data_IF_152551454540
#
_entry.id   IF_152551454540
#
_cell.length_a   1.000
_cell.length_b   1.000
_cell.length_c   1.000
_cell.angle_alpha   90.00
_cell.angle_beta   90.00
_cell.angle_gamma   90.00
#
_symmetry.space_group_name_H-M   'P 1'
#
loop_
_entity.id
_entity.type
_entity.pdbx_description
1 polymer ?
#
# COMPACT_ATOMS: atom_id res chain seq x y z
N UNK A 1 -15.12 -8.95 21.74
CA UNK A 1 -14.72 -10.54 21.71
C UNK A 1 -15.32 -11.44 22.46
N UNK A 2 -16.32 -12.27 23.55
CA UNK A 2 -17.19 -12.88 23.86
C UNK A 2 -18.73 -12.62 23.55
N UNK A 3 -19.24 -11.38 23.59
CA UNK A 3 -19.65 -10.70 22.65
C UNK A 3 -20.12 -11.14 21.22
N UNK A 4 -18.76 -11.12 20.42
CA UNK A 4 -18.93 -11.43 19.04
C UNK A 4 -18.93 -13.41 18.99
N UNK A 5 -18.97 -14.16 20.16
CA UNK A 5 -18.61 -15.41 20.22
C UNK A 5 -17.47 -16.07 20.01
N UNK A 6 -16.27 -15.28 20.62
CA UNK A 6 -15.27 -15.43 20.56
C UNK A 6 -14.34 -15.27 22.18
N UNK A 7 -13.63 -17.17 22.50
CA UNK A 7 -13.27 -16.85 23.56
C UNK A 7 -11.77 -17.39 23.30
N UNK A 8 -10.71 -16.31 24.32
CA UNK A 8 -9.19 -16.55 24.54
C UNK A 8 -8.78 -17.65 25.55
N UNK A 9 -8.87 -18.77 24.99
CA UNK A 9 -8.20 -19.82 26.42
C UNK A 9 -6.81 -20.14 26.23
N UNK A 10 -5.84 -20.06 27.39
CA UNK A 10 -4.51 -20.91 27.46
C UNK A 10 -4.35 -22.53 26.79
N UNK A 11 -5.59 -22.91 27.01
CA UNK A 11 -5.42 -24.32 25.99
C UNK A 11 -6.64 -24.33 25.65
N UNK A 12 -6.60 -25.20 24.01
CA UNK A 12 -7.24 -25.52 23.24
C UNK A 12 -8.55 -26.82 23.77
N UNK A 13 -9.45 -26.57 23.16
CA UNK A 13 -10.33 -27.36 23.36
C UNK A 13 -10.11 -28.78 23.07
N UNK A 14 -10.43 -29.99 23.48
CA UNK A 14 -10.28 -30.96 22.75
C UNK A 14 -10.33 -31.39 21.34
N UNK A 15 -11.51 -31.24 20.85
CA UNK A 15 -12.80 -30.95 19.58
C UNK A 15 -11.74 -29.83 18.79
N UNK A 16 -10.67 -29.15 18.83
CA UNK A 16 -10.41 -28.10 18.31
C UNK A 16 -9.55 -28.07 17.28
N UNK A 17 -10.17 -27.43 15.92
CA UNK A 17 -9.24 -27.92 14.92
C UNK A 17 -8.49 -26.45 14.90
N UNK A 18 -7.39 -27.09 14.52
CA UNK A 18 -5.76 -26.12 14.28
C UNK A 18 -6.43 -25.21 12.87
N UNK A 19 -6.22 -24.03 12.78
CA UNK A 19 -6.36 -23.24 11.44
C UNK A 19 -4.49 -22.90 11.09
N UNK A 20 -3.64 -23.08 10.74
CA UNK A 20 -2.69 -22.61 9.57
C UNK A 20 -3.17 -21.21 9.33
N UNK A 21 -2.42 -19.83 9.90
CA UNK A 21 -2.50 -18.87 8.96
C UNK A 21 -0.92 -18.52 8.60
N UNK A 22 -1.12 -17.72 7.39
CA UNK A 22 0.19 -17.06 6.64
C UNK A 22 -0.34 -16.47 5.85
N UNK A 23 0.82 -15.48 5.89
CA UNK A 23 0.52 -14.38 4.64
C UNK A 23 1.46 -14.76 3.55
N UNK A 24 2.26 -16.13 3.51
CA UNK A 24 2.99 -16.50 2.23
C UNK A 24 2.88 -18.02 2.39
N UNK A 25 2.12 -18.06 1.61
CA UNK A 25 1.75 -20.22 1.01
C UNK A 25 2.75 -21.01 0.03
N UNK A 26 4.42 -20.69 0.25
CA UNK A 26 5.17 -21.31 -0.60
C UNK A 26 4.92 -22.54 -0.92
N UNK A 27 4.78 -23.47 -0.32
CA UNK A 27 4.22 -25.27 -0.94
C UNK A 27 2.60 -24.89 -1.61
N UNK A 28 1.81 -24.33 -1.51
CA UNK A 28 0.69 -24.33 -2.50
C UNK A 28 1.10 -23.46 -3.74
N UNK A 29 1.74 -22.32 -3.70
CA UNK A 29 2.02 -21.46 -4.74
C UNK A 29 3.09 -22.45 -5.69
N UNK A 30 4.16 -23.51 -5.25
CA UNK A 30 4.80 -23.76 -5.88
C UNK A 30 3.86 -25.22 -6.33
N UNK A 31 3.21 -25.67 -5.65
CA UNK A 31 2.06 -26.90 -5.97
C UNK A 31 1.38 -26.10 -7.53
N UNK A 32 0.85 -25.09 -6.96
CA UNK A 32 0.02 -24.30 -7.74
C UNK A 32 0.30 -23.86 -9.36
N UNK A 33 1.66 -23.58 -9.21
CA UNK A 33 2.81 -23.30 -10.22
C UNK A 33 3.12 -24.45 -11.32
N UNK A 34 3.44 -25.74 -10.55
CA UNK A 34 3.89 -27.18 -11.05
C UNK A 34 2.54 -27.60 -12.07
N UNK A 35 1.25 -26.97 -11.71
CA UNK A 35 0.10 -27.36 -12.70
C UNK A 35 0.30 -27.28 -13.81
N UNK A 36 0.89 -25.98 -13.93
CA UNK A 36 0.97 -25.18 -15.13
C UNK A 36 2.53 -25.51 -15.68
N UNK A 37 3.18 -26.67 -15.35
CA UNK A 37 4.75 -26.63 -15.67
C UNK A 37 5.59 -25.36 -15.60
N UNK A 38 5.56 -24.45 -14.61
CA UNK A 38 5.80 -23.60 -14.61
C UNK A 38 7.00 -23.89 -13.20
N UNK A 39 8.28 -23.54 -13.34
CA UNK A 39 8.76 -23.31 -12.43
C UNK A 39 9.01 -22.95 -11.14
N UNK A 40 9.41 -22.76 -9.61
CA UNK A 40 8.97 -21.84 -8.81
C UNK A 40 10.40 -20.72 -8.75
N UNK A 41 9.61 -19.22 -8.78
CA UNK A 41 10.87 -18.28 -9.01
C UNK A 41 11.94 -18.50 -8.18
N UNK A 42 13.54 -18.62 -8.05
CA UNK A 42 14.15 -17.86 -6.98
C UNK A 42 14.28 -16.78 -6.71
N UNK A 43 13.34 -15.49 -7.68
CA UNK A 43 13.47 -14.48 -6.49
C UNK A 43 12.05 -14.20 -6.11
N UNK A 44 11.85 -14.32 -4.77
CA UNK A 44 10.49 -13.50 -4.49
C UNK A 44 10.37 -12.15 -3.86
N UNK A 45 9.06 -11.73 -4.48
CA UNK A 45 8.60 -10.05 -3.84
C UNK A 45 7.08 -10.29 -3.85
N UNK A 46 7.19 -9.92 -2.47
CA UNK A 46 6.12 -10.24 -1.27
C UNK A 46 5.39 -8.50 -1.24
N UNK A 47 4.33 -7.69 -1.47
CA UNK A 47 3.85 -6.40 -1.20
C UNK A 47 2.71 -7.35 0.26
N UNK A 48 2.87 -6.58 0.92
CA UNK A 48 1.66 -7.06 2.55
C UNK A 48 1.24 -5.59 2.70
N UNK A 49 -0.02 -5.85 3.49
CA UNK A 49 -0.33 -4.38 4.23
C UNK A 49 0.00 -4.68 5.51
N UNK A 50 0.89 -3.58 6.14
CA UNK A 50 1.22 -4.20 7.33
C UNK A 50 0.98 -2.44 8.12
N UNK A 51 0.05 -3.09 9.69
CA UNK A 51 0.09 -1.29 10.34
C UNK A 51 0.87 -1.03 10.89
N UNK A 52 2.04 -2.26 11.22
CA UNK A 52 3.04 -2.47 12.42
C UNK A 52 2.19 -2.66 13.64
N UNK A 53 3.03 -2.66 15.06
CA UNK A 53 2.06 -3.03 16.11
C UNK A 53 2.73 -2.20 17.46
N UNK A 54 1.25 -1.62 17.55
CA UNK A 54 1.59 -0.37 18.54
C UNK A 54 0.75 -0.79 20.01
N UNK A 55 1.43 -1.20 21.12
CA UNK A 55 0.42 -2.15 21.64
C UNK A 55 -0.28 -0.83 22.69
N UNK A 56 0.30 0.39 22.49
CA UNK A 56 -0.82 1.29 23.61
C UNK A 56 -1.26 2.68 22.61
N UNK A 57 -1.08 2.72 21.57
CA UNK A 57 -1.64 3.54 21.07
C UNK A 57 -2.57 2.97 19.82
N UNK A 58 -3.34 3.54 18.88
CA UNK A 58 -3.83 3.10 17.68
C UNK A 58 -2.75 2.69 16.39
N UNK A 59 -3.15 1.24 16.08
CA UNK A 59 -2.17 0.71 15.06
C UNK A 59 -2.52 1.53 13.52
N UNK A 60 -3.40 2.20 13.83
CA UNK A 60 -3.62 3.51 12.58
C UNK A 60 -2.75 4.34 12.78
N UNK A 61 -2.88 5.25 13.39
CA UNK A 61 -1.88 6.52 13.70
C UNK A 61 -0.21 5.78 13.77
N UNK A 62 0.40 5.04 14.29
CA UNK A 62 1.37 3.75 14.29
C UNK A 62 1.75 3.99 12.70
N UNK A 63 0.59 3.17 11.94
CA UNK A 63 1.37 3.17 10.66
C UNK A 63 1.29 4.39 9.74
N UNK A 64 0.42 5.68 10.21
CA UNK A 64 0.93 6.28 9.12
C UNK A 64 1.99 6.99 10.20
N UNK A 65 2.18 7.42 11.07
CA UNK A 65 3.92 7.73 11.55
C UNK A 65 5.26 7.37 11.46
N UNK A 66 4.85 5.86 10.94
CA UNK A 66 5.74 5.31 10.21
C UNK A 66 6.01 5.52 8.76
N UNK A 67 5.03 5.89 7.79
CA UNK A 67 5.34 7.07 6.75
C UNK A 67 5.92 8.06 6.84
N UNK A 68 5.54 8.44 7.55
CA UNK A 68 5.45 10.26 8.04
C UNK A 68 7.08 10.24 8.28
N UNK A 69 7.83 9.50 9.02
CA UNK A 69 9.26 9.42 9.50
C UNK A 69 9.74 8.64 8.35
N UNK A 70 9.72 8.28 7.54
CA UNK A 70 10.12 7.72 6.05
C UNK A 70 10.39 8.53 5.37
N UNK A 71 9.51 9.53 5.21
CA UNK A 71 9.38 10.48 4.04
C UNK A 71 10.24 11.88 4.71
N UNK A 72 9.95 12.00 5.48
CA UNK A 72 10.96 13.04 6.50
C UNK A 72 12.62 12.96 6.50
N UNK A 73 12.78 11.71 6.58
CA UNK A 73 14.21 10.77 6.72
C UNK A 73 14.60 11.07 5.05
N UNK A 74 13.86 10.66 3.88
CA UNK A 74 13.81 10.60 2.29
C UNK A 74 13.62 11.68 2.19
N UNK A 75 13.20 12.40 2.52
CA UNK A 75 13.30 14.21 2.27
C UNK A 75 12.62 14.06 0.53
N UNK A 76 11.04 13.07 0.98
CA UNK A 76 9.97 12.85 0.51
C UNK A 76 9.91 12.40 -0.99
N UNK A 77 11.00 11.29 -0.52
CA UNK A 77 11.16 10.81 -2.39
C UNK A 77 10.11 9.58 -2.43
N UNK A 78 9.61 8.97 -3.53
CA UNK A 78 8.62 8.27 -3.56
C UNK A 78 9.28 7.04 -2.88
N UNK A 79 10.70 6.75 -2.79
CA UNK A 79 11.47 5.10 -2.98
C UNK A 79 11.77 5.42 -1.48
N UNK A 80 11.72 6.22 -0.09
CA UNK A 80 11.53 6.61 1.49
C UNK A 80 10.60 5.54 1.83
N UNK A 81 9.61 5.48 1.00
CA UNK A 81 8.40 4.91 1.72
C UNK A 81 8.67 3.20 1.28
N UNK A 82 9.60 2.56 0.86
CA UNK A 82 10.12 1.14 0.54
C UNK A 82 11.61 1.29 1.54
N UNK A 83 11.37 0.01 2.32
CA UNK A 83 13.01 -0.06 3.16
C UNK A 83 12.67 -1.79 2.85
N UNK A 84 14.28 -2.18 2.54
CA UNK A 84 14.62 -3.00 2.27
C UNK A 84 15.81 -3.70 3.21
N UNK A 85 16.02 -3.90 4.32
CA UNK A 85 14.77 -4.81 4.76
C UNK A 85 13.37 -3.89 5.43
N UNK A 86 12.19 -4.67 5.52
CA UNK A 86 11.41 -4.19 6.26
C UNK A 86 12.20 -3.29 7.78
N UNK A 87 11.22 -2.27 8.37
CA UNK A 87 11.32 -1.73 9.92
C UNK A 87 10.39 -3.15 10.52
N UNK A 88 11.31 -2.83 11.82
CA UNK A 88 11.16 -3.88 12.76
C UNK A 88 9.59 -3.94 13.01
N UNK A 89 8.59 -2.93 13.07
CA UNK A 89 7.56 -3.06 13.81
C UNK A 89 7.28 -3.38 12.79
N UNK A 90 7.04 -3.56 11.56
CA UNK A 90 5.83 -4.52 10.57
C UNK A 90 5.92 -6.39 10.92
N UNK A 91 5.46 -6.38 11.81
CA UNK A 91 5.61 -7.95 11.58
C UNK A 91 5.23 -8.48 11.30
N UNK A 92 3.99 -8.31 10.39
CA UNK A 92 3.71 -9.39 8.93
C UNK A 92 4.79 -9.33 8.00
N UNK A 93 5.55 -8.27 7.73
CA UNK A 93 6.71 -8.29 6.78
C UNK A 93 7.57 -9.23 7.31
N UNK A 94 8.19 -8.90 8.58
CA UNK A 94 8.81 -9.68 9.32
C UNK A 94 8.58 -11.10 9.00
N UNK A 95 7.04 -11.66 9.49
CA UNK A 95 6.80 -13.18 9.45
C UNK A 95 7.03 -13.35 8.01
N UNK A 96 6.82 -13.05 7.28
CA UNK A 96 7.08 -13.10 5.46
C UNK A 96 8.90 -13.47 5.36
N UNK A 97 9.37 -12.52 6.19
CA UNK A 97 10.56 -12.92 6.11
C UNK A 97 11.53 -13.85 6.43
N UNK A 98 10.72 -14.24 7.52
CA UNK A 98 11.49 -15.71 8.76
C UNK A 98 10.93 -16.25 7.71
N UNK A 99 10.39 -16.51 6.80
CA UNK A 99 9.97 -17.56 6.17
C UNK A 99 10.26 -17.76 4.57
N UNK A 100 10.44 -16.58 4.21
CA UNK A 100 11.90 -16.37 2.86
C UNK A 100 12.60 -15.20 3.21
N UNK A 101 13.45 -15.31 3.49
CA UNK A 101 14.72 -14.58 4.31
C UNK A 101 15.61 -14.14 2.81
N UNK A 102 15.58 -14.22 2.15
CA UNK A 102 15.89 -13.96 0.57
C UNK A 102 14.95 -12.98 -0.07
N UNK A 103 13.49 -12.85 0.27
CA UNK A 103 12.54 -12.15 -0.47
C UNK A 103 12.28 -10.90 -0.23
N UNK A 104 12.26 -10.03 -1.33
CA UNK A 104 12.06 -8.40 -0.64
C UNK A 104 10.68 -8.46 -0.84
N UNK A 105 10.26 -7.58 0.69
CA UNK A 105 8.92 -7.51 1.09
C UNK A 105 8.90 -6.04 1.71
N UNK A 106 7.44 -5.80 1.39
CA UNK A 106 7.04 -4.03 1.47
C UNK A 106 5.88 -3.71 1.07
N UNK A 107 5.10 -2.55 1.59
CA UNK A 107 3.38 -2.49 1.59
C UNK A 107 2.94 -2.48 0.23
N UNK A 108 1.80 -2.91 0.22
CA UNK A 108 0.60 -2.88 -0.81
C UNK A 108 0.41 -1.44 -1.23
N UNK A 109 0.22 -0.68 -0.51
CA UNK A 109 -0.54 0.94 -1.09
C UNK A 109 0.77 1.86 -2.14
N UNK A 110 1.87 1.79 -0.95
CA UNK A 110 3.11 3.02 -1.98
C UNK A 110 3.36 1.86 -3.08
N UNK A 111 3.89 0.18 -3.39
CA UNK A 111 4.28 -0.32 -4.32
C UNK A 111 2.35 -0.38 -5.40
N UNK A 112 1.85 -0.30 -4.93
CA UNK A 112 0.91 0.06 -5.78
C UNK A 112 0.73 1.11 -7.17
N UNK A 113 0.83 2.00 -6.51
CA UNK A 113 1.58 3.14 -6.90
C UNK A 113 2.73 3.85 -7.81
N UNK A 114 3.90 3.21 -6.91
CA UNK A 114 4.86 2.93 -8.22
C UNK A 114 4.83 2.00 -8.86
N UNK A 115 4.00 1.05 -8.92
CA UNK A 115 3.52 0.05 -9.84
C UNK A 115 2.67 1.23 -11.42
N UNK A 116 1.97 1.73 -10.89
CA UNK A 116 1.13 2.50 -11.66
C UNK A 116 2.03 3.42 -12.72
N UNK A 117 3.10 3.84 -12.03
CA UNK A 117 4.19 4.68 -12.56
C UNK A 117 4.57 3.94 -13.55
N UNK A 118 4.51 2.38 -13.85
CA UNK A 118 4.94 2.13 -14.77
C UNK A 118 4.64 2.04 -16.08
N UNK A 119 2.91 2.93 -16.16
CA UNK A 119 2.41 2.88 -17.47
C UNK A 119 2.87 4.70 -18.29
N UNK A 120 3.45 4.51 -18.99
CA UNK A 120 4.20 5.60 -20.13
C UNK A 120 3.94 6.66 -19.83
N UNK A 121 2.26 6.71 -19.89
CA UNK A 121 1.25 8.09 -20.18
C UNK A 121 1.28 8.83 -18.40
N UNK A 122 1.28 7.73 -17.29
CA UNK A 122 1.16 7.91 -16.13
C UNK A 122 2.60 8.85 -15.82
N UNK A 123 3.93 7.92 -15.89
CA UNK A 123 5.38 8.29 -15.93
C UNK A 123 5.28 9.63 -16.51
N UNK A 124 5.05 10.20 -17.69
CA UNK A 124 5.04 11.28 -18.58
C UNK A 124 4.45 12.10 -17.49
N UNK A 125 3.13 12.37 -17.23
CA UNK A 125 2.70 13.07 -16.34
C UNK A 125 2.96 13.68 -15.01
N UNK A 126 3.42 12.35 -14.35
CA UNK A 126 4.11 12.12 -13.07
C UNK A 126 5.27 13.44 -13.21
N UNK A 127 5.83 13.66 -14.19
CA UNK A 127 6.91 14.70 -14.19
C UNK A 127 6.25 16.28 -14.05
N UNK A 128 5.00 16.50 -14.88
CA UNK A 128 4.21 17.46 -14.21
C UNK A 128 3.86 17.80 -13.08
N UNK A 129 3.14 16.98 -12.51
CA UNK A 129 2.22 16.62 -11.42
C UNK A 129 1.24 16.60 -11.40
N UNK A 130 1.00 15.26 -10.68
CA UNK A 130 -0.02 14.02 -10.42
C UNK A 130 -0.89 13.75 -9.05
N UNK A 131 -2.07 13.54 -9.34
CA UNK A 131 -2.53 13.29 -7.71
C UNK A 131 -2.31 11.33 -8.66
N UNK A 132 -2.25 10.74 -7.77
CA UNK A 132 -1.70 9.11 -8.06
C UNK A 132 -3.09 8.79 -6.78
N UNK A 133 -3.98 7.90 -7.08
CA UNK A 133 -4.90 6.84 -6.14
C UNK A 133 -4.93 5.50 -6.17
N UNK A 134 -4.78 4.70 -4.90
CA UNK A 134 -4.86 3.34 -4.76
C UNK A 134 -5.95 3.03 -4.37
N UNK A 135 -7.01 3.01 -5.05
CA UNK A 135 -8.27 2.78 -4.59
C UNK A 135 -8.54 0.77 -4.33
N UNK A 136 -7.51 0.62 -3.15
CA UNK A 136 -7.85 -0.89 -2.33
C UNK A 136 -8.85 -1.63 -2.37
N UNK A 137 -9.02 -2.68 -1.28
CA UNK A 137 -10.44 -2.99 -0.86
C UNK A 137 -10.69 -2.73 0.49
N UNK A 138 -9.15 -2.37 1.12
CA UNK A 138 -9.45 -2.26 2.72
C UNK A 138 -9.19 -0.63 2.39
N UNK A 139 -7.89 -0.30 2.13
CA UNK A 139 -7.37 1.22 1.94
C UNK A 139 -7.53 2.16 0.91
N UNK A 140 -7.60 2.88 1.04
CA UNK A 140 -7.53 3.87 0.02
C UNK A 140 -6.03 4.94 -0.09
N UNK A 141 -4.86 4.95 -0.51
CA UNK A 141 -3.64 5.39 -0.68
C UNK A 141 -3.76 6.56 -1.79
N UNK A 142 -3.28 7.86 -1.01
CA UNK A 142 -3.18 9.19 -1.87
C UNK A 142 -1.94 9.80 -1.99
N UNK A 143 -1.28 10.19 -3.02
CA UNK A 143 0.12 10.43 -3.33
C UNK A 143 -0.29 11.73 -4.35
N UNK A 144 0.05 13.72 -3.57
CA UNK A 144 0.18 14.50 -4.92
C UNK A 144 1.78 14.29 -4.87
N UNK A 145 1.94 14.24 -6.14
CA UNK A 145 3.67 13.27 -6.45
C UNK A 145 3.70 14.35 -7.93
N UNK A 146 5.13 14.99 -7.93
CA UNK A 146 5.85 15.37 -9.06
C UNK A 146 6.90 15.28 -8.62
N UNK A 147 7.62 14.42 -10.03
CA UNK A 147 8.37 13.28 -10.61
C UNK A 147 8.62 12.33 -9.55
N UNK A 148 9.71 12.04 -8.44
CA UNK A 148 9.53 11.65 -7.21
C UNK A 148 9.57 12.05 -6.18
N UNK A 149 9.18 13.16 -6.15
CA UNK A 149 8.71 14.31 -4.63
C UNK A 149 7.53 14.27 -4.66
N UNK A 150 6.80 13.47 -3.36
CA UNK A 150 5.74 13.47 -2.86
C UNK A 150 5.26 14.52 -2.33
N UNK A 151 4.56 15.39 -2.64
CA UNK A 151 4.16 16.82 -2.25
C UNK A 151 2.98 16.84 -0.99
N UNK A 152 2.25 15.51 -0.94
CA UNK A 152 1.31 15.29 0.35
C UNK A 152 1.04 13.94 0.30
N UNK A 153 0.12 13.12 1.22
CA UNK A 153 -0.32 12.31 0.55
C UNK A 153 -1.31 12.18 1.97
N UNK A 154 -2.60 10.91 1.60
CA UNK A 154 -3.66 10.78 2.97
C UNK A 154 -3.51 8.84 3.07
N UNK A 155 -3.45 8.34 3.74
CA UNK A 155 -4.48 7.23 3.58
C UNK A 155 -6.01 7.15 4.42
N UNK A 156 -6.74 6.36 3.82
CA UNK A 156 -8.30 6.22 4.42
C UNK A 156 -8.87 4.87 4.09
N UNK A 157 -9.59 4.09 5.20
CA UNK A 157 -10.02 3.09 4.74
C UNK A 157 -10.99 2.87 3.76
N UNK A 158 -11.08 2.26 3.00
CA UNK A 158 -11.75 2.46 1.51
C UNK A 158 -13.29 2.50 1.60
N UNK A 159 -14.33 1.53 2.34
CA UNK A 159 -14.91 0.93 3.07
C UNK A 159 -15.90 2.45 3.26
N UNK A 160 -15.18 3.77 3.42
CA UNK A 160 -15.77 4.37 4.42
C UNK A 160 -15.96 6.14 3.41
N UNK A 161 -15.13 5.71 1.93
CA UNK A 161 -15.22 6.43 1.10
C UNK A 161 -16.05 6.05 0.09
N UNK A 162 -16.55 7.27 -0.39
CA UNK A 162 -17.69 7.42 -1.71
C UNK A 162 -16.47 8.39 -2.53
N UNK A 163 -17.37 9.11 -4.04
CA UNK A 163 -16.51 9.56 -5.06
C UNK A 163 -16.40 11.39 -4.54
N UNK A 164 -17.30 11.25 -4.07
CA UNK A 164 -17.42 12.67 -3.33
C UNK A 164 -16.65 12.94 -2.45
N UNK A 165 -16.83 12.04 -1.47
CA UNK A 165 -15.78 12.19 0.19
C UNK A 165 -14.26 11.90 -0.59
N UNK A 166 -14.01 11.00 -1.45
CA UNK A 166 -12.38 10.99 -1.79
C UNK A 166 -11.93 11.78 -3.01
N UNK A 167 -12.89 13.16 -3.51
CA UNK A 167 -12.52 14.32 -3.98
C UNK A 167 -12.20 15.54 -3.12
N UNK A 168 -13.14 15.34 -2.23
CA UNK A 168 -13.01 16.05 -1.26
C UNK A 168 -11.31 16.28 -0.36
N UNK A 169 -10.81 14.95 -0.26
CA UNK A 169 -9.70 15.16 0.16
C UNK A 169 -8.88 15.00 -0.78
N UNK A 170 -8.83 14.36 -1.72
CA UNK A 170 -7.75 14.74 -2.62
C UNK A 170 -7.39 16.37 -3.54
N UNK A 171 -8.74 17.17 -3.70
CA UNK A 171 -8.78 18.66 -3.58
C UNK A 171 -7.62 19.26 -2.59
N UNK A 172 -7.92 18.61 -1.27
CA UNK A 172 -7.61 19.35 0.20
C UNK A 172 -5.80 18.90 -0.08
N UNK A 173 -5.68 17.98 -0.33
CA UNK A 173 -3.76 17.46 -0.24
C UNK A 173 -3.68 17.76 -1.40
N UNK A 174 -3.98 18.65 -2.83
CA UNK A 174 -3.50 19.08 -4.02
C UNK A 174 -3.18 20.78 -3.41
N UNK A 175 -4.47 21.30 -2.72
CA UNK A 175 -4.24 22.81 -2.31
C UNK A 175 -3.34 22.89 -0.94
N UNK A 176 -2.71 21.46 -0.32
CA UNK A 176 -2.32 22.10 0.67
C UNK A 176 -2.89 21.71 2.34
N UNK A 177 -4.18 22.10 2.04
CA UNK A 177 -4.69 22.48 3.35
C UNK A 177 -5.86 20.98 3.95
N UNK A 178 -5.01 20.08 3.69
CA UNK A 178 -5.88 18.51 4.37
C UNK A 178 -4.59 18.20 5.58
N UNK A 179 -5.53 18.45 6.85
CA UNK A 179 -4.51 17.72 7.94
C UNK A 179 -5.06 16.34 8.95
N UNK A 180 -4.23 16.20 9.43
CA UNK A 180 -4.05 14.57 10.06
C UNK A 180 -5.49 14.41 10.46
N UNK A 181 -6.25 14.96 11.14
CA UNK A 181 -7.00 15.10 12.23
C UNK A 181 -7.88 14.86 11.35
N UNK A 182 -8.55 15.63 10.29
CA UNK A 182 -9.38 15.49 8.99
C UNK A 182 -9.86 14.19 8.71
N UNK A 183 -8.90 13.59 8.43
CA UNK A 183 -8.54 11.80 7.62
C UNK A 183 -9.17 11.30 9.17
N UNK A 184 -8.30 10.95 10.12
CA UNK A 184 -8.37 10.33 11.09
C UNK A 184 -9.79 10.58 11.48
N UNK A 185 -10.49 11.34 11.84
CA UNK A 185 -11.90 11.55 12.75
C UNK A 185 -12.72 10.98 11.92
N UNK A 186 -12.68 11.08 10.24
CA UNK A 186 -13.63 10.35 9.50
C UNK A 186 -13.72 9.11 9.09
N UNK A 187 -12.59 8.58 10.29
CA UNK A 187 -12.39 6.99 10.24
C UNK A 187 -11.24 6.26 9.54
N UNK A 188 -10.17 7.19 8.72
CA UNK A 188 -8.87 6.96 8.09
C UNK A 188 -8.21 6.71 9.00
N UNK A 189 -6.54 6.55 8.40
CA UNK A 189 -5.04 6.76 9.25
C UNK A 189 -4.87 8.06 9.62
N UNK A 190 -4.66 9.15 8.32
CA UNK A 190 -3.89 9.69 8.48
C UNK A 190 -3.33 10.93 7.29
N UNK A 191 -3.28 11.88 7.19
CA UNK A 191 -2.58 12.79 5.93
C UNK A 191 -1.17 13.78 6.45
N UNK A 192 -0.42 13.82 5.02
CA UNK A 192 0.78 14.25 5.68
C UNK A 192 1.23 15.59 4.45
N UNK A 193 1.08 16.64 4.43
CA UNK A 193 1.25 17.89 3.76
C UNK A 193 2.70 18.60 3.47
N UNK A 194 3.60 18.53 2.53
CA UNK A 194 4.71 19.23 2.50
C UNK A 194 4.70 20.01 1.87
N UNK A 195 3.76 20.94 0.82
CA UNK A 195 3.34 21.91 0.17
C UNK A 195 2.55 21.40 -0.80
N UNK A 196 1.44 22.40 -1.45
CA UNK A 196 0.13 22.66 -2.66
C UNK A 196 1.07 21.62 -3.94
N UNK A 197 0.48 21.17 -4.21
CA UNK A 197 0.29 21.05 -6.07
C UNK A 197 -0.25 21.41 -6.63
N UNK A 198 -0.41 22.06 -7.48
CA UNK A 198 -1.29 22.71 -8.62
C UNK A 198 -1.14 21.32 -10.13
N UNK A 199 -2.34 20.90 -9.99
CA UNK A 199 -2.90 19.85 -11.08
C UNK A 199 -3.94 19.63 -11.09
N UNK A 200 -4.79 19.05 -11.84
CA UNK A 200 -6.35 18.73 -12.34
C UNK A 200 -6.19 17.07 -12.37
N UNK A 201 -5.03 16.63 -12.84
CA UNK A 201 -4.86 15.31 -13.33
C UNK A 201 -4.44 14.05 -12.47
N UNK A 202 -5.99 13.28 -12.35
CA UNK A 202 -6.28 12.18 -11.02
C UNK A 202 -5.87 11.20 -12.37
N UNK A 203 -5.36 10.11 -11.12
CA UNK A 203 -4.88 8.89 -11.88
C UNK A 203 -4.88 7.85 -10.63
N UNK A 204 -6.10 6.92 -11.46
CA UNK A 204 -6.17 6.30 -10.55
C UNK A 204 -5.90 4.04 -10.66
N UNK A 205 -5.60 3.48 -9.51
CA UNK A 205 -5.36 1.98 -10.07
C UNK A 205 -6.27 1.58 -8.48
N UNK A 206 -6.36 -0.19 -8.96
CA UNK A 206 -7.40 -0.84 -7.79
C UNK A 206 -8.57 -1.43 -7.95
N UNK A 207 -8.78 -2.05 -7.04
CA UNK A 207 -9.81 -2.77 -7.69
C UNK A 207 -11.39 -1.86 -7.52
N UNK A 208 -11.25 -0.92 -6.61
CA UNK A 208 -12.27 -0.27 -6.08
C UNK A 208 -12.68 1.64 -7.15
N UNK A 209 -11.53 1.65 -8.38
CA UNK A 209 -11.37 2.67 -8.91
C UNK A 209 -12.36 3.32 -9.47
N UNK A 210 -13.33 2.17 -10.32
CA UNK A 210 -14.64 2.41 -10.93
C UNK A 210 -15.82 3.15 -10.13
N UNK A 211 -16.04 2.79 -9.18
CA UNK A 211 -16.78 3.05 -7.87
C UNK A 211 -16.21 4.36 -7.41
N UNK A 212 -15.24 4.15 -6.94
CA UNK A 212 -14.39 6.18 -6.59
C UNK A 212 -14.17 7.25 -7.21
N UNK A 213 -14.02 6.90 -8.33
CA UNK A 213 -12.93 7.64 -9.69
C UNK A 213 -13.40 7.48 -10.74
N UNK A 214 -14.78 6.95 -11.81
CA UNK A 214 -14.69 6.64 -12.70
C UNK A 214 -14.19 7.07 -14.26
N UNK A 215 -13.97 8.55 -13.50
CA UNK A 215 -13.61 10.00 -14.61
C UNK A 215 -12.42 10.12 -14.71
N UNK A 216 -11.33 9.53 -13.55
CA UNK A 216 -9.93 9.72 -13.48
C UNK A 216 -9.11 8.86 -14.62
N UNK A 217 -8.39 8.98 -14.76
CA UNK A 217 -7.06 8.27 -15.77
C UNK A 217 -7.02 6.92 -15.03
N UNK A 218 -7.20 5.96 -15.60
CA UNK A 218 -6.63 4.43 -15.08
C UNK A 218 -5.90 3.89 -15.66
N UNK A 219 -4.67 4.01 -14.66
CA UNK A 219 -3.80 3.90 -14.88
C UNK A 219 -3.14 2.35 -15.11
N UNK A 220 -2.86 1.57 -16.64
CA UNK A 220 -2.48 -0.09 -16.96
C UNK A 220 -1.10 -0.22 -17.19
N UNK A 221 -0.42 0.21 -16.64
CA UNK A 221 0.96 -0.30 -16.69
C UNK A 221 1.45 -1.97 -17.28
N UNK A 222 2.13 -1.93 -18.66
CA UNK A 222 2.14 -2.99 -19.78
C UNK A 222 0.30 -3.50 -20.15
N UNK A 223 -0.41 -2.42 -19.93
CA UNK A 223 -1.98 -3.28 -20.41
C UNK A 223 -2.61 -3.87 -19.08
N UNK A 224 -2.33 -4.23 -18.18
CA UNK A 224 -2.71 -4.52 -16.82
C UNK A 224 -2.77 -3.92 -15.67
N UNK A 225 -4.11 -3.16 -15.16
CA UNK A 225 -4.73 -2.40 -14.73
C UNK A 225 -4.23 -3.02 -12.80
N UNK A 226 -5.10 -4.50 -12.91
CA UNK A 226 -4.57 -5.61 -12.25
C UNK A 226 -3.54 -5.71 -11.20
N UNK A 227 -2.42 -5.83 -11.91
CA UNK A 227 -0.92 -6.44 -11.95
C UNK A 227 -0.09 -5.18 -11.59
N UNK A 228 -0.75 -3.84 -11.21
CA UNK A 228 -0.09 -2.56 -10.66
C UNK A 228 1.06 -3.09 -9.75
N UNK A 229 0.33 -3.41 -8.44
CA UNK A 229 1.16 -4.04 -7.33
C UNK A 229 2.43 -4.97 -7.79
N UNK A 230 2.13 -5.95 -9.10
CA UNK A 230 2.77 -6.48 -9.41
C UNK A 230 4.44 -6.03 -10.45
N UNK A 231 3.88 -5.36 -10.86
CA UNK A 231 4.82 -4.22 -11.52
C UNK A 231 5.64 -3.47 -10.70
N UNK A 232 4.99 -2.58 -9.69
CA UNK A 232 5.69 -2.04 -8.43
C UNK A 232 6.46 -2.98 -7.73
N UNK A 233 6.35 -4.26 -8.01
CA UNK A 233 7.39 -5.23 -7.10
C UNK A 233 8.69 -5.51 -7.91
N UNK A 234 8.55 -5.86 -9.10
CA UNK A 234 9.37 -5.85 -10.22
C UNK A 234 9.85 -4.97 -10.02
N UNK A 235 10.39 -3.91 -10.39
CA UNK A 235 10.57 -2.09 -10.54
C UNK A 235 11.55 -2.54 -9.60
N UNK A 236 10.62 -2.11 -8.05
CA UNK A 236 11.65 -2.19 -6.82
C UNK A 236 12.94 -3.20 -6.70
N UNK A 237 12.42 -4.55 -7.12
CA UNK A 237 13.32 -5.54 -6.99
C UNK A 237 14.92 -4.55 -8.34
N UNK A 238 14.14 -4.51 -9.30
CA UNK A 238 15.57 -4.38 -9.95
C UNK A 238 16.23 -2.77 -9.20
N UNK A 239 15.45 -1.80 -8.53
CA UNK A 239 16.68 -0.66 -8.06
C UNK A 239 17.18 -0.68 -6.84
N UNK A 240 16.96 -1.92 -5.69
CA UNK A 240 17.47 -2.32 -4.86
C UNK A 240 18.21 -3.51 -4.91
N UNK A 241 18.00 -4.24 -5.53
CA UNK A 241 18.47 -5.86 -5.67
C UNK A 241 19.25 -6.61 -7.04
N UNK A 242 19.25 -5.67 -8.02
CA UNK A 242 19.75 -5.64 -9.13
C UNK A 242 21.35 -5.04 -9.39
N UNK A 243 21.55 -4.02 -8.35
CA UNK A 243 22.31 -3.05 -8.47
C UNK A 243 24.13 -3.88 -8.61
#
# INVERSE_FOLDING_TARGET
MRAMGVEIRATAPDDAVTVHTTDYMEPEIRKALSLFGVEYPENVAVAVQDHGYSPHRSNRIHRFELMREQLDTGDWDLLSLVADPPLADMTRMQAIRKQAPGALVTDTGPVALIGALCDARVRQRAKEGIILVNAGNGHTLCFALKGREIYGLFEHHTGSLDSKRLQHYIWKLADGTLTSEEVFDDGGHGAAVRKPLVTDTVVITGPNRLRLMPEAYQAAPFGDMMLSGCFGLAYLWRVFRER
#
